data_IF_057885621527
#
_entry.id   IF_057885621527
#
_cell.length_a   1.000
_cell.length_b   1.000
_cell.length_c   1.000
_cell.angle_alpha   90.00
_cell.angle_beta   90.00
_cell.angle_gamma   90.00
#
_symmetry.space_group_name_H-M   'P 1'
#
loop_
_entity.id
_entity.type
_entity.pdbx_description
1 polymer ?
#
# COMPACT_ATOMS: atom_id res chain seq x y z
N UNK A 1 -4.11 -20.41 17.95
CA UNK A 1 -3.64 -20.13 16.51
C UNK A 1 -3.90 -18.33 16.59
N UNK A 2 -3.53 -17.55 16.00
CA UNK A 2 -3.51 -16.24 15.59
C UNK A 2 -4.44 -15.73 14.68
N UNK A 3 -5.38 -15.47 15.13
CA UNK A 3 -6.35 -14.76 13.61
C UNK A 3 -5.29 -14.02 12.81
N UNK A 4 -5.06 -14.46 11.35
CA UNK A 4 -5.03 -13.59 10.36
C UNK A 4 -5.52 -11.97 10.30
N UNK A 5 -4.73 -11.38 10.01
CA UNK A 5 -5.03 -9.69 9.97
C UNK A 5 -5.66 -9.24 8.65
N UNK A 6 -7.13 -9.56 8.77
CA UNK A 6 -7.14 -9.35 6.75
C UNK A 6 -7.46 -8.17 6.84
N UNK A 7 -8.08 -8.03 5.70
CA UNK A 7 -9.08 -6.65 5.38
C UNK A 7 -9.88 -5.70 6.41
N UNK A 8 -10.80 -6.73 7.04
CA UNK A 8 -11.37 -5.61 7.93
C UNK A 8 -11.03 -5.57 9.15
N UNK A 9 -9.68 -6.34 9.96
CA UNK A 9 -9.04 -6.00 10.66
C UNK A 9 -8.11 -4.64 10.37
N UNK A 10 -7.72 -4.88 9.02
CA UNK A 10 -6.87 -3.29 8.39
C UNK A 10 -7.94 -2.15 8.65
N UNK A 11 -9.07 -2.16 8.36
CA UNK A 11 -9.59 -1.05 8.39
C UNK A 11 -10.45 -0.89 9.78
N UNK A 12 -10.49 -1.71 10.85
CA UNK A 12 -10.38 -1.05 12.22
C UNK A 12 -9.23 -0.21 12.89
N UNK A 13 -7.87 -0.97 12.24
CA UNK A 13 -7.08 -0.48 12.70
C UNK A 13 -6.80 0.81 12.37
N UNK A 14 -7.64 1.48 11.28
CA UNK A 14 -7.37 3.15 11.10
C UNK A 14 -8.08 4.20 11.75
N UNK A 15 -8.90 3.86 13.04
CA UNK A 15 -9.53 4.29 14.23
C UNK A 15 -8.27 4.65 15.15
N UNK A 16 -7.40 3.78 14.97
CA UNK A 16 -5.95 4.01 16.02
C UNK A 16 -5.07 5.40 15.44
N UNK A 17 -3.95 5.51 16.37
CA UNK A 17 -3.17 6.72 16.47
C UNK A 17 -1.79 6.27 15.37
N UNK A 18 -1.70 4.48 14.97
CA UNK A 18 -0.42 4.36 14.50
C UNK A 18 -1.07 2.98 14.12
N UNK A 19 -0.33 3.21 12.45
CA UNK A 19 -0.45 1.69 11.93
C UNK A 19 0.17 0.07 12.49
N UNK A 20 -0.78 -1.04 12.89
CA UNK A 20 0.11 -2.28 13.23
C UNK A 20 0.95 -2.18 12.65
N UNK A 21 1.67 -2.39 14.22
CA UNK A 21 3.54 -2.28 14.00
C UNK A 21 4.13 -3.37 13.17
N UNK A 22 3.64 -4.69 13.24
CA UNK A 22 4.07 -5.65 11.95
C UNK A 22 3.27 -5.24 10.66
N UNK A 23 2.77 -4.23 9.96
CA UNK A 23 2.75 -4.02 8.55
C UNK A 23 4.21 -3.93 7.97
N UNK A 24 4.38 -4.25 6.76
CA UNK A 24 5.87 -3.52 6.13
C UNK A 24 5.36 -2.60 5.57
N UNK A 25 6.16 -1.50 4.57
CA UNK A 25 6.35 -0.45 4.68
C UNK A 25 5.22 0.20 3.40
N UNK A 26 4.91 -0.56 2.61
CA UNK A 26 3.86 -0.48 1.78
C UNK A 26 2.83 -0.67 2.55
N UNK A 27 2.34 -1.49 3.31
CA UNK A 27 0.84 -1.73 3.81
C UNK A 27 0.52 -0.31 4.67
N UNK A 28 1.93 -0.41 5.64
CA UNK A 28 1.75 1.37 6.49
C UNK A 28 1.40 2.61 5.54
N UNK A 29 2.00 2.23 4.16
CA UNK A 29 2.25 3.85 3.47
C UNK A 29 0.59 3.80 3.18
N UNK A 30 0.21 2.07 2.51
CA UNK A 30 -1.62 2.23 2.36
C UNK A 30 -2.10 2.74 3.53
N UNK A 31 -2.52 2.25 4.46
CA UNK A 31 -2.81 2.83 6.09
C UNK A 31 -2.77 4.37 6.52
N UNK A 32 -1.76 5.19 5.98
CA UNK A 32 -1.51 6.39 6.26
C UNK A 32 -2.26 6.88 5.01
N UNK A 33 -1.89 6.86 4.29
CA UNK A 33 -3.17 7.22 2.81
C UNK A 33 -4.77 7.03 3.10
N UNK A 34 -5.00 6.23 3.39
CA UNK A 34 -6.57 5.50 3.73
C UNK A 34 -6.90 6.42 5.35
N UNK A 35 -5.99 7.18 5.71
CA UNK A 35 -6.20 8.20 6.45
C UNK A 35 -6.47 9.51 6.10
N UNK A 36 -5.78 9.98 4.64
CA UNK A 36 -5.71 11.40 4.08
C UNK A 36 -4.34 12.13 4.32
N UNK A 37 -3.24 10.93 4.96
CA UNK A 37 -2.18 11.29 5.71
C UNK A 37 -0.56 11.08 3.86
N UNK A 38 -1.28 11.45 2.98
CA UNK A 38 -0.24 11.41 2.16
C UNK A 38 1.01 11.79 1.98
N UNK A 39 1.53 12.55 2.64
CA UNK A 39 2.62 12.53 2.81
C UNK A 39 3.69 11.70 3.90
N UNK A 40 3.19 11.08 4.66
CA UNK A 40 3.64 10.11 5.80
C UNK A 40 3.63 8.65 5.00
N UNK A 41 2.76 8.81 3.89
CA UNK A 41 2.12 7.45 3.06
C UNK A 41 3.08 7.06 2.10
N UNK A 42 3.51 8.93 1.43
CA UNK A 42 4.27 8.81 0.31
C UNK A 42 6.64 8.53 1.35
N UNK A 43 6.65 9.40 1.64
CA UNK A 43 8.18 8.85 2.82
C UNK A 43 8.42 7.56 2.98
N UNK A 44 7.25 6.69 3.48
CA UNK A 44 7.39 5.46 3.60
C UNK A 44 7.89 4.32 2.33
N UNK A 45 7.75 4.83 1.07
CA UNK A 45 7.60 3.88 0.17
C UNK A 45 9.03 4.94 -1.15
N UNK A 46 9.28 5.80 -0.52
CA UNK A 46 10.31 6.86 -1.07
C UNK A 46 11.36 6.06 -1.72
N UNK A 47 11.81 5.57 -1.33
CA UNK A 47 13.02 4.49 -1.47
C UNK A 47 12.76 3.68 -2.68
N UNK A 48 11.44 3.19 -2.90
CA UNK A 48 11.03 2.24 -3.45
C UNK A 48 12.17 0.92 -3.70
N UNK A 49 12.39 -0.05 -2.24
CA UNK A 49 13.13 -0.52 -2.19
C UNK A 49 12.66 -2.04 -2.41
N UNK A 50 11.32 -2.30 -2.79
CA UNK A 50 10.69 -3.43 -3.35
C UNK A 50 9.58 -3.24 -4.43
N UNK A 51 9.31 -4.61 -4.93
CA UNK A 51 8.10 -4.75 -6.11
C UNK A 51 6.91 -3.69 -5.48
N UNK A 52 6.63 -4.34 -3.80
CA UNK A 52 5.52 -4.06 -3.40
C UNK A 52 5.91 -2.33 -3.54
N UNK A 53 6.74 -1.34 -2.57
CA UNK A 53 7.05 -0.36 -2.52
C UNK A 53 7.05 0.58 -3.88
N UNK A 54 7.74 0.29 -4.43
CA UNK A 54 7.45 0.79 -6.27
C UNK A 54 5.91 0.80 -6.54
N UNK A 55 5.19 -0.03 -6.63
CA UNK A 55 3.59 -0.24 -6.85
C UNK A 55 3.08 0.88 -5.88
N UNK A 56 3.12 0.26 -4.68
CA UNK A 56 2.17 1.47 -4.09
C UNK A 56 2.69 3.21 -3.86
N UNK A 57 3.89 3.40 -4.32
CA UNK A 57 4.33 4.47 -4.87
C UNK A 57 4.00 5.19 -6.22
N UNK A 58 3.49 4.10 -7.02
CA UNK A 58 2.80 4.75 -8.41
C UNK A 58 1.38 4.96 -8.05
N UNK A 59 1.18 4.16 -7.01
CA UNK A 59 -0.60 4.84 -6.42
C UNK A 59 -0.40 6.09 -5.94
N UNK A 60 0.09 6.56 -5.22
CA UNK A 60 0.42 7.70 -4.10
C UNK A 60 0.60 8.93 -5.22
N UNK A 61 1.40 8.83 -6.16
CA UNK A 61 1.90 9.66 -7.79
C UNK A 61 0.22 9.78 -8.45
N UNK A 62 0.03 8.77 -9.14
CA UNK A 62 -1.56 8.71 -9.09
C UNK A 62 -2.75 9.38 -8.13
N UNK A 63 -2.92 9.54 -7.32
CA UNK A 63 -3.48 10.24 -6.16
C UNK A 63 -3.19 11.64 -5.94
N UNK A 64 -1.94 11.79 -6.80
CA UNK A 64 -1.34 13.11 -6.43
C UNK A 64 -1.36 14.26 -7.70
N UNK A 65 -2.01 13.38 -8.90
CA UNK A 65 -2.43 13.41 -10.04
C UNK A 65 -0.89 13.67 -11.33
N UNK A 66 0.11 13.16 -10.66
CA UNK A 66 1.51 13.23 -11.39
C UNK A 66 1.53 11.87 -12.01
N UNK A 67 0.50 11.74 -13.39
CA UNK A 67 0.76 11.11 -14.29
C UNK A 67 1.91 10.11 -14.32
N UNK A 68 3.36 10.97 -14.93
CA UNK A 68 4.26 10.71 -15.33
C UNK A 68 4.93 10.00 -14.43
N UNK A 69 5.19 10.64 -13.27
CA UNK A 69 5.55 9.72 -11.78
C UNK A 69 5.25 8.34 -11.93
N UNK A 70 3.65 8.11 -11.59
CA UNK A 70 2.69 7.13 -11.39
C UNK A 70 3.53 6.26 -12.46
N UNK A 71 3.69 6.46 -14.26
CA UNK A 71 3.98 5.85 -14.70
C UNK A 71 5.52 5.00 -14.91
N UNK A 72 6.58 6.07 -14.29
CA UNK A 72 7.75 5.70 -13.85
C UNK A 72 7.65 4.73 -12.75
N UNK A 73 7.16 4.71 -11.63
CA UNK A 73 7.02 3.66 -10.61
C UNK A 73 6.19 2.67 -10.76
N UNK A 74 5.31 2.36 -11.87
CA UNK A 74 4.53 1.29 -12.17
C UNK A 74 5.52 0.21 -13.03
N UNK A 75 6.17 0.88 -13.84
CA UNK A 75 7.41 0.49 -14.43
C UNK A 75 8.35 -0.05 -13.23
N UNK A 76 8.83 0.10 -12.49
CA UNK A 76 9.77 0.14 -11.54
C UNK A 76 8.99 -1.58 -10.58
N UNK A 77 7.61 -1.51 -10.46
CA UNK A 77 6.92 -2.51 -9.54
C UNK A 77 6.95 -3.14 -10.86
N UNK A 78 7.16 -3.10 -11.85
CA UNK A 78 7.04 -4.32 -13.35
C UNK A 78 5.56 -4.75 -13.57
N UNK A 79 4.85 -3.27 -13.35
CA UNK A 79 3.26 -3.57 -13.80
C UNK A 79 3.01 -3.23 -14.63
N UNK A 80 1.56 -2.94 -15.15
CA UNK A 80 1.01 -1.83 -16.26
C UNK A 80 0.31 -0.48 -15.16
N UNK A 81 0.04 0.47 -15.52
CA UNK A 81 -0.72 1.22 -14.68
C UNK A 81 -2.18 1.06 -14.32
N UNK A 82 -2.85 0.83 -13.44
CA UNK A 82 -4.11 1.26 -12.92
C UNK A 82 -5.25 1.70 -13.62
N UNK A 83 -6.06 1.41 -14.16
CA UNK A 83 -7.76 2.10 -14.31
C UNK A 83 -8.36 1.95 -14.20
N UNK A 84 -8.37 1.94 -12.71
CA UNK A 84 -9.63 1.41 -11.54
C UNK A 84 -9.53 3.09 -11.00
N UNK A 85 -11.05 3.20 -10.45
CA UNK A 85 -10.83 4.66 -9.69
C UNK A 85 -9.21 4.22 -8.45
N UNK A 86 -9.33 5.38 -7.63
CA UNK A 86 -8.24 5.44 -6.97
C UNK A 86 -8.61 4.87 -5.50
N UNK A 87 -9.74 4.87 -4.89
CA UNK A 87 -10.16 4.04 -3.63
C UNK A 87 -9.85 2.66 -3.94
N UNK A 88 -10.65 2.16 -5.35
CA UNK A 88 -10.20 0.58 -5.57
C UNK A 88 -9.02 0.04 -5.91
N UNK A 89 -8.44 0.58 -6.26
CA UNK A 89 -6.81 0.22 -6.59
C UNK A 89 -6.51 0.31 -5.31
N UNK A 90 -6.43 1.07 -4.18
CA UNK A 90 -5.87 1.27 -2.72
C UNK A 90 -6.69 -0.14 -2.07
N UNK A 91 -7.87 -0.36 -2.32
CA UNK A 91 -8.49 -1.78 -1.20
C UNK A 91 -7.85 -2.64 -1.90
N UNK A 92 -7.68 -2.75 -3.71
CA UNK A 92 -6.95 -3.73 -4.00
C UNK A 92 -5.67 -4.23 -3.84
N UNK A 93 -4.82 -3.22 -3.78
CA UNK A 93 -3.52 -3.45 -3.36
C UNK A 93 -3.39 -3.39 -1.51
N UNK A 94 -4.17 -3.38 -0.64
CA UNK A 94 -4.65 -3.67 0.68
C UNK A 94 -4.65 -4.90 0.68
N UNK A 95 -5.76 -6.03 -0.01
CA UNK A 95 -6.03 -7.03 0.11
C UNK A 95 -4.89 -7.79 -0.57
N UNK A 96 -4.72 -7.41 -1.94
CA UNK A 96 -3.35 -8.16 -1.89
C UNK A 96 -2.27 -8.37 -1.12
N UNK A 97 -1.57 -7.28 -0.50
CA UNK A 97 -0.30 -7.50 0.06
C UNK A 97 -0.62 -7.95 1.60
N UNK A 98 -1.78 -8.00 2.17
CA UNK A 98 -2.29 -8.73 2.92
C UNK A 98 -2.20 -10.35 3.04
N UNK A 99 -3.04 -10.54 1.68
CA UNK A 99 -2.33 -12.08 1.36
C UNK A 99 -1.32 -12.68 0.81
N UNK A 100 -0.47 -11.70 0.51
CA UNK A 100 0.58 -12.18 0.54
C UNK A 100 2.06 -12.38 1.42
N UNK A 101 1.37 -11.42 2.76
CA UNK A 101 1.93 -11.69 4.05
C UNK A 101 1.57 -12.85 4.96
N UNK A 102 -0.17 -13.44 4.54
CA UNK A 102 -0.30 -15.00 5.02
C UNK A 102 0.22 -16.20 4.15
N UNK A 103 0.59 -15.92 2.88
CA UNK A 103 0.93 -16.65 2.03
C UNK A 103 2.82 -17.53 2.80
N UNK A 104 3.23 -16.25 2.94
CA UNK A 104 4.90 -16.39 3.67
C UNK A 104 5.04 -17.89 4.32
N UNK A 105 5.56 -19.11 4.07
CA UNK A 105 5.87 -20.17 5.08
C UNK A 105 6.54 -19.45 5.95
N UNK A 106 6.36 -19.60 7.16
CA UNK A 106 7.04 -19.70 8.29
C UNK A 106 7.95 -17.94 8.96
N UNK A 107 6.97 -17.72 9.81
CA UNK A 107 7.38 -16.66 10.62
C UNK A 107 6.92 -17.60 12.61
#
# INVERSE_FOLDING_TARGET
>A
MTRPFDARAFHFSLAGDTPPPALPPHLRALWHDARGEWGRAHDLVEDGATRPACRVHAYLHRREGDEANAAYWYRRAGESPCREPLDRERDTLIRRYLADLEALPGI
#
